data_IF_296997433689
#
_entry.id   IF_296997433689
#
_cell.length_a   1.000
_cell.length_b   1.000
_cell.length_c   1.000
_cell.angle_alpha   90.00
_cell.angle_beta   90.00
_cell.angle_gamma   90.00
#
_symmetry.space_group_name_H-M   'P 1'
#
loop_
_entity.id
_entity.type
_entity.pdbx_description
1 polymer ?
#
# COMPACT_ATOMS: atom_id res chain seq x y z
N UNK A 1 7.47 -12.10 18.20
CA UNK A 1 6.97 -13.26 17.88
C UNK A 1 6.47 -13.75 18.54
N UNK A 2 5.05 -14.28 18.62
CA UNK A 2 4.43 -14.34 20.07
C UNK A 2 4.16 -16.15 19.23
N UNK A 3 3.88 -17.15 20.41
CA UNK A 3 3.17 -18.28 20.09
C UNK A 3 3.39 -19.18 18.99
N UNK A 4 4.74 -19.03 18.05
CA UNK A 4 5.51 -19.47 17.42
C UNK A 4 4.82 -19.52 16.06
N UNK A 5 4.20 -18.34 16.03
CA UNK A 5 4.01 -17.80 14.06
C UNK A 5 5.11 -16.94 13.42
N UNK A 6 5.05 -17.27 12.62
CA UNK A 6 5.39 -16.32 11.74
C UNK A 6 5.68 -14.84 12.26
N UNK A 7 6.67 -13.93 11.73
CA UNK A 7 6.79 -12.75 11.52
C UNK A 7 5.64 -12.09 10.80
N UNK A 8 4.63 -10.69 11.58
CA UNK A 8 3.68 -10.62 10.83
C UNK A 8 2.18 -10.96 10.47
N UNK A 9 2.35 -12.38 10.58
CA UNK A 9 1.36 -13.48 10.70
C UNK A 9 0.34 -13.28 11.81
N UNK A 10 -1.22 -12.25 11.50
CA UNK A 10 -1.44 -12.45 12.09
C UNK A 10 -2.62 -13.56 12.96
N UNK A 11 -2.67 -13.96 14.37
CA UNK A 11 -3.18 -15.04 14.79
C UNK A 11 -4.78 -15.67 14.26
N UNK A 12 -4.68 -16.85 14.03
CA UNK A 12 -6.29 -17.13 13.49
C UNK A 12 -6.25 -17.44 12.08
N UNK A 13 -5.57 -16.81 11.06
CA UNK A 13 -5.33 -16.02 10.10
C UNK A 13 -4.51 -17.58 9.09
N UNK A 14 -5.07 -17.76 8.25
CA UNK A 14 -4.29 -19.20 7.03
C UNK A 14 -2.99 -18.00 6.56
N UNK A 15 -3.23 -17.15 6.02
CA UNK A 15 -2.14 -16.27 5.09
C UNK A 15 -1.15 -15.26 6.22
N UNK A 16 -0.48 -15.56 5.51
CA UNK A 16 0.95 -14.30 6.35
C UNK A 16 0.71 -13.07 5.43
N UNK A 17 0.27 -12.62 4.41
CA UNK A 17 0.20 -11.52 3.85
C UNK A 17 -1.45 -11.39 3.08
N UNK A 18 -2.24 -10.63 3.24
CA UNK A 18 -3.84 -10.67 2.52
C UNK A 18 -3.15 -9.97 0.98
N UNK A 19 -3.72 -10.74 0.10
CA UNK A 19 -3.01 -10.93 -1.58
C UNK A 19 -3.97 -9.71 -1.51
N UNK A 20 -4.20 -8.43 -2.48
CA UNK A 20 -4.92 -7.82 -3.41
C UNK A 20 -5.33 -8.77 -4.16
N UNK A 21 -6.52 -8.00 -4.60
CA UNK A 21 -6.93 -8.07 -6.30
C UNK A 21 -6.46 -8.47 -6.99
N UNK A 22 -5.76 -9.36 -8.45
CA UNK A 22 -4.69 -9.02 -9.26
C UNK A 22 -6.11 -8.05 -10.50
N UNK A 23 -6.84 -8.07 -10.63
CA UNK A 23 -7.45 -7.13 -11.47
C UNK A 23 -7.96 -5.88 -11.13
N UNK A 24 -7.91 -5.88 -10.17
CA UNK A 24 -7.96 -4.29 -9.22
C UNK A 24 -6.75 -3.92 -8.84
N UNK A 25 -5.48 -4.28 -9.07
CA UNK A 25 -4.18 -3.72 -8.83
C UNK A 25 -3.92 -3.80 -10.44
N UNK A 26 -4.27 -4.46 -11.50
CA UNK A 26 -3.92 -4.19 -12.59
C UNK A 26 -4.22 -2.77 -13.37
N UNK A 27 -5.70 -2.87 -13.01
CA UNK A 27 -6.69 -1.23 -13.42
C UNK A 27 -5.62 -0.09 -12.03
N UNK A 28 -5.63 -0.33 -10.87
CA UNK A 28 -4.79 0.87 -10.40
C UNK A 28 -3.51 1.07 -10.77
N UNK A 29 -2.61 0.54 -10.91
CA UNK A 29 -1.30 0.41 -12.12
C UNK A 29 -1.20 1.13 -13.17
N UNK A 30 -2.39 0.67 -13.68
CA UNK A 30 -2.64 1.78 -15.21
C UNK A 30 -3.11 2.74 -15.00
N UNK A 31 -3.85 2.99 -13.92
CA UNK A 31 -4.15 4.44 -13.27
C UNK A 31 -3.43 5.30 -13.12
N UNK A 32 -2.50 4.98 -12.19
CA UNK A 32 -1.21 5.52 -11.54
C UNK A 32 -0.34 5.90 -12.36
N UNK A 33 -0.10 4.94 -13.31
CA UNK A 33 0.82 5.49 -14.32
C UNK A 33 0.38 6.36 -15.76
N UNK A 34 -0.59 6.72 -15.64
CA UNK A 34 -1.56 7.52 -16.36
C UNK A 34 -1.08 9.00 -15.66
N UNK A 35 -1.24 9.08 -14.58
CA UNK A 35 -1.34 10.10 -13.82
C UNK A 35 0.15 10.42 -13.41
N UNK A 36 1.11 9.87 -13.18
CA UNK A 36 2.69 10.08 -13.08
C UNK A 36 3.71 8.88 -13.50
N UNK A 37 4.17 8.75 -14.84
CA UNK A 37 4.40 7.66 -15.32
C UNK A 37 5.49 7.28 -15.10
N UNK A 38 6.16 6.35 -15.04
CA UNK A 38 7.04 5.74 -14.07
C UNK A 38 7.89 5.90 -12.72
N UNK A 39 6.80 6.39 -12.00
CA UNK A 39 6.64 6.76 -10.49
C UNK A 39 5.96 5.83 -9.72
N UNK A 40 5.14 4.52 -10.54
CA UNK A 40 4.59 3.47 -9.86
C UNK A 40 5.12 2.07 -9.28
N UNK A 41 5.03 1.39 -8.12
CA UNK A 41 5.47 0.30 -8.28
C UNK A 41 4.30 -0.65 -7.45
N UNK A 42 4.42 -1.87 -7.86
CA UNK A 42 3.65 -2.82 -7.37
C UNK A 42 4.42 -3.98 -6.71
N UNK A 43 4.09 -4.17 -5.11
CA UNK A 43 4.43 -5.05 -3.96
C UNK A 43 3.93 -4.70 -2.60
N UNK A 44 4.34 -5.45 -1.88
CA UNK A 44 4.36 -5.83 -0.34
C UNK A 44 3.92 -4.73 0.29
N UNK A 45 3.39 -3.93 0.83
CA UNK A 45 3.27 -3.39 2.19
C UNK A 45 2.91 -3.78 3.57
N UNK A 46 3.50 -3.09 4.31
CA UNK A 46 3.83 -3.16 5.86
C UNK A 46 2.85 -2.57 6.05
N UNK A 47 1.88 -2.62 7.32
CA UNK A 47 1.08 -1.98 8.35
C UNK A 47 1.67 -2.30 9.74
N UNK A 48 1.45 -0.97 10.89
CA UNK A 48 2.25 -0.96 12.01
C UNK A 48 1.76 -0.03 12.57
N UNK A 49 1.56 0.08 14.24
CA UNK A 49 1.47 1.48 14.84
C UNK A 49 2.19 1.97 15.29
N UNK A 50 3.42 1.77 14.64
CA UNK A 50 4.32 3.23 14.42
C UNK A 50 4.80 3.67 13.07
N UNK A 51 4.84 5.36 13.43
CA UNK A 51 5.53 6.00 12.39
C UNK A 51 7.23 5.59 12.14
N UNK A 52 7.69 4.71 11.33
CA UNK A 52 9.21 4.15 11.13
C UNK A 52 9.58 5.59 10.21
N UNK A 53 10.41 6.46 10.62
CA UNK A 53 12.03 6.85 10.41
C UNK A 53 13.10 6.43 10.80
N UNK A 54 13.52 5.58 11.40
CA UNK A 54 14.71 5.70 11.16
C UNK A 54 15.17 4.28 10.18
N UNK A 55 16.64 4.23 9.78
CA UNK A 55 17.15 3.17 9.14
C UNK A 55 16.81 1.65 9.78
N UNK A 56 17.39 1.83 10.79
CA UNK A 56 17.15 -0.04 11.30
C UNK A 56 15.87 -0.61 11.55
N UNK A 57 14.72 0.34 11.71
CA UNK A 57 13.88 -0.31 11.68
C UNK A 57 12.98 -0.67 10.75
N UNK A 58 13.78 0.63 9.80
CA UNK A 58 13.31 0.00 8.21
C UNK A 58 14.18 -0.85 7.68
N UNK A 59 15.31 -1.52 7.85
CA UNK A 59 15.97 -2.39 7.35
C UNK A 59 15.66 -3.88 7.87
N UNK A 60 15.08 -3.77 9.44
CA UNK A 60 14.94 -4.89 10.17
C UNK A 60 12.92 -5.78 9.26
N UNK A 61 12.53 -4.44 8.89
CA UNK A 61 11.25 -4.36 8.46
C UNK A 61 11.44 -5.29 7.34
N UNK A 62 12.00 -4.55 6.21
CA UNK A 62 12.42 -5.18 4.82
C UNK A 62 12.77 -6.32 4.89
N UNK A 63 13.92 -7.14 5.58
CA UNK A 63 14.10 -8.30 6.04
C UNK A 63 13.47 -9.23 6.05
N UNK A 64 12.06 -8.82 7.31
CA UNK A 64 11.10 -9.76 7.79
C UNK A 64 10.31 -10.00 7.34
N UNK A 65 9.96 -8.68 6.56
CA UNK A 65 8.23 -8.89 5.61
C UNK A 65 8.43 -8.66 3.78
N UNK A 66 10.18 -8.43 3.40
CA UNK A 66 9.94 -8.12 2.39
C UNK A 66 9.23 -6.87 1.66
N UNK A 67 8.77 -5.64 2.43
CA UNK A 67 7.58 -4.64 2.07
C UNK A 67 8.51 -3.69 0.97
N UNK A 68 7.97 -2.90 0.74
CA UNK A 68 8.60 -1.50 -0.52
C UNK A 68 7.88 -0.59 0.46
N UNK A 69 7.05 -0.61 1.08
CA UNK A 69 6.77 0.58 1.88
C UNK A 69 6.36 0.57 3.37
N UNK A 70 6.12 1.33 4.39
CA UNK A 70 5.35 0.79 5.36
C UNK A 70 4.17 2.43 5.41
N UNK A 71 3.00 1.53 6.26
CA UNK A 71 1.91 2.62 6.63
C UNK A 71 1.64 2.24 8.14
N UNK A 72 -0.08 2.58 8.25
CA UNK A 72 -0.18 2.31 9.57
C UNK A 72 -2.18 1.64 9.56
N UNK A 73 -2.69 1.91 8.46
CA UNK A 73 -3.89 1.44 7.66
C UNK A 73 -4.08 -0.13 7.12
N UNK A 74 -3.03 -0.20 6.26
CA UNK A 74 -3.35 -0.69 5.00
C UNK A 74 -3.76 -2.51 5.25
N UNK A 75 -3.19 -2.60 6.31
CA UNK A 75 -3.50 -4.27 6.96
C UNK A 75 -4.57 -4.65 7.31
N UNK A 76 -5.35 -3.29 8.20
CA UNK A 76 -6.45 -3.78 8.75
C UNK A 76 -7.78 -3.61 7.92
N UNK A 77 -7.79 -2.92 6.58
CA UNK A 77 -8.46 -2.75 5.76
C UNK A 77 -8.37 -3.94 4.98
N UNK A 78 -7.19 -4.71 4.75
CA UNK A 78 -6.58 -5.39 3.35
C UNK A 78 -7.54 -7.01 4.95
N UNK A 79 -7.14 -7.04 6.16
CA UNK A 79 -7.67 -8.06 6.48
C UNK A 79 -8.88 -8.16 6.93
N UNK A 80 -9.77 -6.86 6.68
CA UNK A 80 -11.01 -6.58 6.86
C UNK A 80 -11.83 -7.25 5.75
N UNK A 81 -11.36 -6.68 4.53
CA UNK A 81 -11.41 -7.33 3.18
C UNK A 81 -11.45 -8.71 2.92
N UNK A 82 -10.65 -9.46 3.18
CA UNK A 82 -10.06 -10.67 3.20
C UNK A 82 -11.03 -11.62 4.12
N UNK A 83 -11.33 -11.60 4.94
CA UNK A 83 -12.24 -12.01 5.75
C UNK A 83 -13.44 -12.05 5.72
N UNK A 84 -14.06 -11.17 4.91
CA UNK A 84 -15.61 -10.92 4.24
C UNK A 84 -15.60 -11.17 2.30
N UNK A 85 -14.35 -11.68 2.05
CA UNK A 85 -14.51 -12.18 0.53
C UNK A 85 -14.84 -10.66 -0.08
N UNK A 86 -14.47 -9.46 0.23
CA UNK A 86 -14.64 -8.34 -0.70
C UNK A 86 -13.39 -8.15 -1.26
N UNK A 87 -12.78 -8.00 -2.85
CA UNK A 87 -11.67 -7.40 -3.66
C UNK A 87 -11.09 -6.45 -3.09
N UNK A 88 -9.85 -5.84 -3.28
CA UNK A 88 -9.33 -4.85 -2.27
C UNK A 88 -8.06 -4.82 -3.23
N UNK A 89 -7.72 -3.10 -2.97
CA UNK A 89 -6.04 -2.96 -3.39
C UNK A 89 -6.03 -1.79 -2.50
N UNK A 90 -4.38 -2.04 -1.99
CA UNK A 90 -3.73 -0.87 -1.44
C UNK A 90 -3.48 0.28 -2.06
N UNK A 91 -3.23 1.48 -2.74
CA UNK A 91 -2.60 2.35 -2.80
C UNK A 91 -2.10 3.65 -1.67
N UNK A 92 -0.46 4.10 -1.97
CA UNK A 92 0.06 4.70 -0.97
C UNK A 92 0.78 5.49 -2.05
N UNK A 93 0.83 6.92 -1.31
CA UNK A 93 1.82 8.04 -1.73
C UNK A 93 2.83 7.49 -1.30
N UNK A 94 4.11 7.79 -1.33
CA UNK A 94 5.26 7.55 -0.46
C UNK A 94 5.73 8.98 -0.02
N UNK A 95 6.14 9.26 0.95
CA UNK A 95 6.38 11.06 1.15
C UNK A 95 8.05 11.05 1.57
N UNK A 96 8.60 9.76 2.02
CA UNK A 96 9.86 9.97 2.72
C UNK A 96 10.60 8.72 2.10
N UNK A 97 11.61 8.34 2.27
CA UNK A 97 12.72 7.27 2.40
C UNK A 97 12.90 6.48 3.54
N UNK A 98 12.24 7.27 4.65
CA UNK A 98 12.47 6.84 6.41
C UNK A 98 14.25 6.38 6.13
N UNK A 99 15.08 7.22 6.48
CA UNK A 99 16.72 7.10 5.14
C UNK A 99 17.09 8.75 6.18
N UNK A 100 16.48 9.73 6.74
CA UNK A 100 17.25 10.43 6.65
C UNK A 100 16.86 12.28 5.90
N UNK A 101 16.73 11.59 4.60
CA UNK A 101 17.06 12.48 3.08
C UNK A 101 15.91 12.75 3.20
N UNK A 102 15.30 13.26 3.89
CA UNK A 102 13.83 14.10 3.44
C UNK A 102 13.98 15.67 2.91
N UNK A 103 14.21 15.76 1.62
CA UNK A 103 14.35 16.91 0.98
C UNK A 103 13.15 17.41 0.39
N UNK A 104 12.09 17.16 0.58
CA UNK A 104 10.54 17.84 0.17
C UNK A 104 10.07 18.54 1.34
N UNK A 105 9.99 19.30 1.12
CA UNK A 105 8.92 20.28 1.89
C UNK A 105 7.55 19.64 1.98
N UNK A 106 7.21 18.73 3.27
CA UNK A 106 5.73 17.96 3.33
C UNK A 106 4.43 18.42 3.14
N UNK A 107 4.68 19.70 3.29
CA UNK A 107 2.85 20.75 2.91
C UNK A 107 2.85 20.34 1.08
N UNK A 108 3.81 21.14 0.51
CA UNK A 108 4.17 20.85 -0.79
C UNK A 108 3.65 19.47 -1.29
N UNK A 109 4.92 18.69 -0.85
CA UNK A 109 4.09 16.85 -0.97
C UNK A 109 2.89 16.63 -0.94
N UNK A 110 2.11 16.92 0.84
CA UNK A 110 0.80 16.64 1.01
C UNK A 110 -0.26 17.05 -0.17
N UNK A 111 -0.36 18.44 -0.14
CA UNK A 111 -1.04 18.94 -1.84
C UNK A 111 -0.86 17.89 -2.86
N UNK A 112 0.28 18.05 -3.77
CA UNK A 112 0.57 17.35 -4.66
C UNK A 112 -0.02 15.78 -4.86
N UNK A 113 0.36 15.44 -4.10
CA UNK A 113 0.04 13.60 -3.37
C UNK A 113 -1.57 13.50 -3.03
N UNK A 114 -2.36 14.81 -2.59
CA UNK A 114 -3.38 14.23 -2.58
C UNK A 114 -4.40 14.41 -3.93
N UNK A 115 -3.88 15.55 -4.42
CA UNK A 115 -4.10 15.96 -6.13
C UNK A 115 -4.23 14.44 -7.17
N UNK A 116 -2.67 13.91 -7.05
CA UNK A 116 -2.46 12.64 -7.57
C UNK A 116 -3.46 11.74 -6.81
N UNK A 117 -3.27 11.36 -6.10
CA UNK A 117 -4.12 10.23 -5.47
C UNK A 117 -5.91 10.29 -5.88
N UNK A 118 -6.54 11.72 -5.71
CA UNK A 118 -7.41 11.63 -6.02
C UNK A 118 -8.16 11.66 -7.71
N UNK A 119 -6.90 11.83 -8.50
CA UNK A 119 -7.17 12.08 -10.04
C UNK A 119 -6.87 10.12 -10.00
N UNK A 120 -6.11 9.51 -9.82
CA UNK A 120 -5.79 7.79 -9.42
C UNK A 120 -7.23 7.45 -9.07
N UNK A 121 -7.61 7.42 -7.70
CA UNK A 121 -8.56 7.20 -7.50
C UNK A 121 -10.06 7.01 -8.29
N UNK A 122 -10.14 8.38 -9.15
CA UNK A 122 -11.15 8.69 -10.21
C UNK A 122 -11.14 8.15 -11.29
N UNK A 123 -9.93 7.74 -11.56
CA UNK A 123 -9.69 6.69 -12.99
C UNK A 123 -9.61 5.54 -12.97
N UNK A 124 -9.26 4.95 -11.89
CA UNK A 124 -9.81 3.73 -11.47
C UNK A 124 -11.30 3.04 -11.31
N UNK A 125 -12.30 4.40 -10.35
CA UNK A 125 -12.97 4.13 -10.03
C UNK A 125 -14.19 3.89 -11.82
N UNK A 126 -13.76 4.87 -13.17
CA UNK A 126 -14.49 5.08 -14.32
C UNK A 126 -14.03 3.52 -14.73
N UNK A 127 -12.77 3.58 -14.77
CA UNK A 127 -12.38 1.98 -15.43
C UNK A 127 -13.06 0.90 -14.97
N UNK A 128 -13.51 0.84 -13.20
CA UNK A 128 -14.26 -0.15 -12.98
C UNK A 128 -15.92 -0.05 -13.39
N UNK A 129 -16.45 0.95 -13.37
CA UNK A 129 -17.71 1.34 -13.93
C UNK A 129 -17.57 0.77 -15.72
N UNK A 130 -16.97 1.38 -16.37
CA UNK A 130 -17.24 0.87 -17.77
C UNK A 130 -16.40 -0.80 -18.21
N UNK A 131 -16.10 -1.45 -16.89
CA UNK A 131 -15.76 -3.27 -16.95
C UNK A 131 -16.97 -3.64 -16.64
N UNK A 132 -17.94 -2.99 -15.69
CA UNK A 132 -18.87 -3.97 -15.51
C UNK A 132 -20.06 -3.67 -16.30
N UNK A 133 -19.90 -2.62 -17.36
CA UNK A 133 -21.29 -2.35 -18.55
C UNK A 133 -20.91 -3.04 -19.39
N UNK A 134 -19.92 -3.84 -20.12
CA UNK A 134 -19.62 -4.27 -20.72
C UNK A 134 -19.90 -5.95 -20.73
#
# INVERSE_FOLDING_TARGET
VHFGYPYAKVPGMDVIAFPADDALMAYAFSAAEAVNPGHTKIGRVASGDQFIADKEKKDFIIEKTQALCTEMEGAAIAQTAYRNGVPFVILRAISDKADNSAEMDYPTFETLSAHRCAEVTHRLARTLLEAESA
#
